data_IF_123058878756
#
_entry.id   IF_123058878756
#
_cell.length_a   1.000
_cell.length_b   1.000
_cell.length_c   1.000
_cell.angle_alpha   90.00
_cell.angle_beta   90.00
_cell.angle_gamma   90.00
#
_symmetry.space_group_name_H-M   'P 1'
#
loop_
_entity.id
_entity.type
_entity.pdbx_description
1 polymer ?
#
# COMPACT_ATOMS: atom_id res chain seq x y z
N UNK A 1 12.26 9.38 11.88
CA UNK A 1 12.78 9.08 11.16
C UNK A 1 12.15 8.37 9.79
N UNK A 2 12.64 8.96 8.66
CA UNK A 2 11.74 8.18 7.68
C UNK A 2 11.66 6.60 7.48
N UNK A 3 10.97 5.68 7.65
CA UNK A 3 10.45 4.75 7.53
C UNK A 3 11.40 4.35 6.35
N UNK A 4 12.51 3.13 5.77
CA UNK A 4 13.06 2.54 4.56
C UNK A 4 11.70 1.42 4.57
N UNK A 5 12.34 1.44 2.97
CA UNK A 5 11.50 -0.25 2.42
C UNK A 5 11.51 -1.13 3.24
N UNK A 6 12.51 -1.76 3.51
CA UNK A 6 12.32 -2.98 4.56
C UNK A 6 11.69 -2.77 5.83
N UNK A 7 11.46 -1.33 6.59
CA UNK A 7 10.86 -1.54 7.48
C UNK A 7 9.57 -1.41 7.34
N UNK A 8 8.44 -0.85 6.27
CA UNK A 8 7.35 -0.77 5.87
C UNK A 8 7.28 -2.41 5.37
N UNK A 9 8.21 -3.10 4.44
CA UNK A 9 8.02 -4.56 4.19
C UNK A 9 7.70 -5.57 5.73
N UNK A 10 8.45 -5.47 6.44
CA UNK A 10 8.97 -6.06 7.44
C UNK A 10 7.98 -6.08 8.63
N UNK A 11 7.30 -5.05 8.67
CA UNK A 11 6.76 -4.50 10.20
C UNK A 11 5.10 -4.24 10.07
N UNK A 12 5.03 -4.49 8.51
CA UNK A 12 3.75 -3.40 8.37
C UNK A 12 3.24 -5.16 7.85
N UNK A 13 1.08 -5.19 7.69
CA UNK A 13 0.63 -5.76 6.80
C UNK A 13 0.70 -5.37 5.19
N UNK A 14 0.79 -5.53 4.29
CA UNK A 14 1.25 -5.15 2.87
C UNK A 14 -0.09 -5.70 2.26
N UNK A 15 -1.37 -4.79 1.87
CA UNK A 15 -2.53 -4.93 1.64
C UNK A 15 -2.16 -4.66 -0.08
N UNK A 16 -2.31 -5.05 -1.29
CA UNK A 16 -2.53 -4.72 -2.53
C UNK A 16 -3.75 -5.02 -3.78
N UNK A 17 -3.51 -4.79 -4.48
CA UNK A 17 -5.07 -4.85 -5.66
C UNK A 17 -4.13 -6.12 -6.42
N UNK A 18 -4.97 -7.11 -6.45
CA UNK A 18 -4.17 -8.32 -6.95
C UNK A 18 -5.16 -8.77 -8.51
N UNK A 19 -6.28 -7.78 -8.70
CA UNK A 19 -6.60 -7.65 -9.73
C UNK A 19 -6.33 -6.53 -10.91
N UNK A 20 -6.49 -5.29 -10.22
CA UNK A 20 -6.01 -4.27 -11.07
C UNK A 20 -4.21 -3.73 -11.00
N UNK A 21 -3.84 -4.37 -12.40
CA UNK A 21 -2.34 -4.23 -12.62
C UNK A 21 -1.74 -2.59 -12.52
N UNK A 22 -2.43 -1.41 -12.56
CA UNK A 22 -1.92 -0.33 -12.47
C UNK A 22 -1.49 -0.18 -10.83
N UNK A 23 -1.73 -1.16 -9.73
CA UNK A 23 -1.83 -1.19 -8.04
C UNK A 23 -0.82 -1.93 -8.42
N UNK A 24 -0.02 -2.81 -9.07
CA UNK A 24 0.51 -4.33 -8.68
C UNK A 24 1.85 -3.64 -8.30
N UNK A 25 2.75 -2.83 -8.01
CA UNK A 25 3.89 -1.81 -7.11
C UNK A 25 3.39 -1.40 -6.30
N UNK A 26 1.76 -0.97 -5.80
CA UNK A 26 0.91 -0.15 -4.74
C UNK A 26 0.69 -1.29 -3.72
N UNK A 27 1.03 -0.67 -2.79
CA UNK A 27 1.08 -1.63 -1.46
C UNK A 27 0.54 -0.23 -0.15
N UNK A 28 -0.77 -0.81 0.05
CA UNK A 28 -1.43 -0.14 1.83
C UNK A 28 -0.45 -1.47 3.13
N UNK A 29 0.56 -0.27 3.98
CA UNK A 29 1.04 -0.89 5.18
C UNK A 29 0.18 -0.93 6.03
N UNK A 30 -0.44 -1.79 6.71
CA UNK A 30 -1.07 -0.69 7.88
C UNK A 30 -0.61 -2.46 9.00
N UNK A 31 -0.32 -1.40 9.81
CA UNK A 31 -0.01 -1.88 11.08
C UNK A 31 -1.02 -2.59 12.49
N UNK A 32 -0.72 -3.06 12.98
CA UNK A 32 -1.53 -3.90 14.30
C UNK A 32 -2.77 -2.57 15.02
N UNK A 33 -2.19 -1.07 15.33
CA UNK A 33 -3.26 -0.49 15.88
C UNK A 33 -4.34 -0.16 14.84
N UNK A 34 -4.08 0.19 13.89
CA UNK A 34 -5.19 0.23 12.62
C UNK A 34 -5.69 -0.90 12.33
N UNK A 35 -5.18 -2.14 12.59
CA UNK A 35 -5.98 -3.22 12.04
C UNK A 35 -6.32 -3.73 11.36
N UNK A 36 -7.18 -4.91 10.74
CA UNK A 36 -7.96 -5.00 9.26
C UNK A 36 -9.33 -4.35 9.61
N UNK A 37 -9.64 -4.14 9.96
CA UNK A 37 -11.19 -3.33 9.70
C UNK A 37 -10.83 -1.65 9.78
N UNK A 38 -9.71 -1.42 9.86
CA UNK A 38 -9.12 -0.03 9.29
C UNK A 38 -8.72 -0.31 8.04
N UNK A 39 -7.71 -1.20 7.58
CA UNK A 39 -7.71 -1.50 5.79
C UNK A 39 -8.50 -1.44 5.42
N UNK A 40 -9.86 -1.96 5.65
CA UNK A 40 -10.50 -2.55 4.80
C UNK A 40 -11.45 -1.29 4.61
N UNK A 41 -11.82 -0.18 5.90
CA UNK A 41 -12.22 1.18 5.50
C UNK A 41 -11.63 2.06 4.75
N UNK A 42 -10.02 1.71 4.50
CA UNK A 42 -9.52 2.64 3.77
C UNK A 42 -9.21 2.30 2.31
N UNK A 43 -9.51 0.57 2.20
CA UNK A 43 -9.83 0.18 0.87
C UNK A 43 -11.19 0.23 0.04
N UNK A 44 -12.19 0.49 0.85
CA UNK A 44 -13.44 0.86 0.54
C UNK A 44 -13.41 2.51 0.20
N UNK A 45 -13.14 3.37 0.99
CA UNK A 45 -12.87 4.73 0.37
C UNK A 45 -11.81 4.38 -0.93
N UNK A 46 -11.11 3.85 -1.25
CA UNK A 46 -10.23 4.08 -2.36
C UNK A 46 -10.98 3.66 -3.95
N UNK A 47 -12.01 2.62 -3.26
CA UNK A 47 -12.80 1.71 -4.22
C UNK A 47 -13.56 2.77 -5.34
N UNK A 48 -14.50 3.59 -3.57
CA UNK A 48 -15.11 4.33 -4.08
C UNK A 48 -14.64 5.52 -5.23
N UNK A 49 -13.00 5.58 -5.02
CA UNK A 49 -12.49 7.05 -5.75
C UNK A 49 -12.10 5.81 -7.06
N UNK A 50 -12.21 4.91 -7.08
CA UNK A 50 -11.92 3.98 -8.82
C UNK A 50 -10.08 3.88 -8.29
N UNK A 51 -9.36 3.57 -6.99
CA UNK A 51 -8.37 4.09 -6.99
C UNK A 51 -7.63 2.10 -6.68
N UNK A 52 -8.96 1.25 -6.28
CA UNK A 52 -8.87 0.17 -5.75
C UNK A 52 -9.88 -0.58 -6.75
N UNK A 53 -9.83 -1.91 -7.33
CA UNK A 53 -10.69 -3.01 -7.73
C UNK A 53 -11.49 -3.34 -6.81
N UNK A 54 -12.92 -3.66 -7.15
CA UNK A 54 -14.23 -4.08 -6.43
C UNK A 54 -13.60 -5.55 -6.08
N UNK A 55 -12.45 -6.40 -6.23
CA UNK A 55 -12.12 -7.77 -5.77
C UNK A 55 -11.18 -7.22 -4.45
N UNK A 56 -11.29 -8.49 -3.73
CA UNK A 56 -10.91 -9.01 -2.54
C UNK A 56 -9.19 -8.12 -2.58
N UNK A 57 -9.11 -7.55 -1.55
CA UNK A 57 -7.57 -6.86 -1.30
C UNK A 57 -6.81 -8.58 -1.23
N UNK A 58 -5.81 -8.19 -1.72
CA UNK A 58 -4.66 -9.70 -1.19
C UNK A 58 -3.76 -9.10 -0.24
N UNK A 59 -2.92 -9.36 0.62
CA UNK A 59 -1.84 -9.12 1.46
C UNK A 59 -0.68 -10.40 1.07
N UNK A 60 0.21 -9.68 1.09
CA UNK A 60 1.68 -10.15 0.90
C UNK A 60 1.62 -11.41 2.35
N UNK A 61 2.29 -12.35 2.10
CA UNK A 61 2.51 -13.35 2.95
C UNK A 61 3.60 -12.88 3.64
N UNK A 62 3.94 -13.34 4.92
CA UNK A 62 5.05 -13.16 5.51
C UNK A 62 6.10 -13.88 5.01
N UNK A 63 6.10 -15.00 4.82
CA UNK A 63 7.30 -15.73 3.92
C UNK A 63 7.81 -15.21 2.60
N UNK A 64 6.68 -14.34 1.97
CA UNK A 64 7.21 -13.73 0.78
C UNK A 64 7.96 -12.16 0.95
N UNK A 65 7.73 -11.92 2.19
CA UNK A 65 8.26 -10.40 2.90
C UNK A 65 9.99 -10.64 2.55
N UNK A 66 10.48 -11.11 2.58
CA UNK A 66 12.12 -11.68 2.63
C UNK A 66 12.03 -10.96 1.37
N UNK A 67 11.56 -12.04 0.22
CA UNK A 67 12.26 -12.00 -1.42
C UNK A 67 11.28 -10.30 -1.50
N UNK A 68 10.02 -9.78 -1.21
CA UNK A 68 9.94 -8.70 -1.49
C UNK A 68 11.03 -7.97 -1.22
N UNK A 69 11.47 -7.68 -0.52
CA UNK A 69 12.54 -6.67 0.20
C UNK A 69 13.98 -6.62 -0.60
N UNK A 70 14.34 -7.40 -1.02
CA UNK A 70 15.15 -7.95 -2.18
C UNK A 70 15.16 -7.56 -3.19
N UNK A 71 13.90 -8.02 -3.86
CA UNK A 71 13.63 -7.75 -4.78
C UNK A 71 12.76 -6.72 -5.67
N UNK A 72 12.35 -5.64 -4.46
CA UNK A 72 11.65 -4.44 -4.89
C UNK A 72 12.29 -3.05 -4.93
N UNK A 73 12.73 -2.26 -5.81
CA UNK A 73 13.13 -0.95 -5.73
C UNK A 73 12.05 0.23 -5.00
N UNK A 74 12.70 0.65 -4.01
CA UNK A 74 12.10 1.77 -3.61
C UNK A 74 11.60 2.75 -4.14
N UNK A 75 9.99 3.03 -4.03
CA UNK A 75 10.05 4.62 -5.03
C UNK A 75 9.96 5.85 -3.89
N UNK A 76 8.36 5.03 -3.05
CA UNK A 76 8.48 5.64 -1.84
C UNK A 76 7.43 5.55 -1.19
N UNK A 77 7.11 6.10 0.11
CA UNK A 77 5.77 6.54 1.07
C UNK A 77 5.12 7.61 1.51
N UNK A 78 3.70 7.28 1.55
CA UNK A 78 3.04 8.35 2.35
C UNK A 78 2.41 7.74 3.73
N UNK A 79 2.12 8.82 4.58
CA UNK A 79 0.78 8.30 5.51
C UNK A 79 0.03 9.23 5.29
N UNK A 80 -1.17 8.40 6.03
CA UNK A 80 -2.19 9.04 6.29
C UNK A 80 -2.81 8.76 7.79
N UNK A 81 -3.80 9.06 8.23
CA UNK A 81 -4.59 8.68 9.54
C UNK A 81 -5.58 8.25 9.11
N UNK A 82 -6.25 7.07 9.85
CA UNK A 82 -7.70 6.15 9.82
C UNK A 82 -7.67 6.43 11.74
N UNK A 83 -9.08 7.16 12.20
CA UNK A 83 -9.17 6.99 13.24
C UNK A 83 -7.74 7.53 14.57
N UNK A 84 -7.37 8.52 13.88
CA UNK A 84 -6.24 8.96 14.94
C UNK A 84 -5.05 8.00 14.83
N UNK A 85 -4.80 6.86 14.43
CA UNK A 85 -3.89 6.16 13.86
C UNK A 85 -3.33 5.86 12.46
N UNK A 86 -2.06 6.03 12.78
CA UNK A 86 -0.96 6.11 11.50
C UNK A 86 -1.01 4.93 10.72
N UNK A 87 -1.68 4.80 8.65
CA UNK A 87 -1.03 4.01 8.65
C UNK A 87 -0.44 4.74 6.97
N UNK A 88 0.61 4.01 6.19
CA UNK A 88 1.21 4.26 5.23
C UNK A 88 0.83 3.52 3.79
N UNK A 89 0.42 4.13 2.60
CA UNK A 89 1.35 3.87 1.44
C UNK A 89 2.63 3.85 1.22
N UNK A 90 2.61 3.00 0.30
CA UNK A 90 4.25 2.49 -0.15
C UNK A 90 3.82 2.17 -1.54
N UNK A 91 4.84 2.59 -2.66
CA UNK A 91 5.26 2.27 -3.96
C UNK A 91 7.00 1.84 -4.23
N UNK A 92 6.38 0.74 -4.92
CA UNK A 92 8.11 -0.15 -5.75
C UNK A 92 8.00 0.50 -6.90
N UNK A 93 9.09 -0.20 -7.43
CA UNK A 93 9.44 -0.88 -9.18
C UNK A 93 9.92 -1.99 -8.91
N UNK A 94 9.55 -3.01 -9.96
CA UNK A 94 9.61 -4.37 -9.65
C UNK A 94 9.25 -4.59 -11.52
N UNK A 95 10.41 -5.37 -12.13
CA UNK A 95 10.88 -5.62 -13.62
C UNK A 95 9.48 -6.34 -14.13
N UNK A 96 9.09 -7.75 -13.21
CA UNK A 96 7.34 -8.01 -14.14
C UNK A 96 6.52 -6.63 -13.56
N UNK A 97 6.34 -5.70 -12.63
CA UNK A 97 5.13 -4.98 -12.09
C UNK A 97 5.92 -4.21 -12.11
N UNK A 98 6.05 -3.38 -13.06
CA UNK A 98 6.73 -1.71 -13.37
C UNK A 98 5.84 -0.36 -12.39
N UNK A 99 6.26 -0.03 -11.64
CA UNK A 99 5.81 1.17 -11.48
C UNK A 99 5.15 2.43 -11.74
N UNK A 100 3.67 2.86 -11.68
CA UNK A 100 2.97 3.26 -12.59
C UNK A 100 2.88 4.08 -11.89
N UNK A 101 3.76 5.82 -12.60
CA UNK A 101 3.75 7.01 -11.25
C UNK A 101 2.71 8.19 -11.26
N UNK A 102 1.20 7.93 -12.78
CA UNK A 102 0.27 8.83 -12.66
C UNK A 102 -0.84 7.62 -11.60
N UNK A 103 -0.82 6.54 -11.54
CA UNK A 103 -1.43 5.83 -10.65
C UNK A 103 -1.11 6.15 -9.06
N UNK A 104 0.29 6.20 -8.91
CA UNK A 104 0.98 6.67 -7.30
C UNK A 104 0.79 8.43 -6.93
N UNK A 105 0.65 9.13 -7.93
CA UNK A 105 -0.13 10.49 -7.70
C UNK A 105 -1.72 10.53 -7.51
N UNK A 106 -2.18 9.93 -7.94
CA UNK A 106 -3.29 9.89 -7.27
C UNK A 106 -3.72 9.13 -6.22
N UNK A 107 -3.00 8.44 -5.79
CA UNK A 107 -2.91 7.56 -4.41
C UNK A 107 -2.59 8.71 -3.74
N UNK A 108 -1.25 9.45 -3.83
CA UNK A 108 -0.87 10.57 -2.66
C UNK A 108 -2.39 11.57 -2.75
N UNK A 109 -2.83 11.82 -3.46
CA UNK A 109 -3.76 12.83 -3.66
C UNK A 109 -4.53 12.43 -2.67
N UNK A 110 -5.32 11.63 -3.17
CA UNK A 110 -6.60 10.81 -2.41
C UNK A 110 -6.22 10.70 -0.75
N UNK A 111 -5.20 10.45 -0.51
CA UNK A 111 -4.80 10.00 0.87
C UNK A 111 -4.24 11.47 1.31
N UNK A 112 -4.02 12.42 1.10
CA UNK A 112 -3.82 13.47 1.83
C UNK A 112 -5.26 14.10 1.57
N UNK A 113 -6.12 14.50 0.91
CA UNK A 113 -7.72 14.64 1.02
C UNK A 113 -8.07 14.39 1.71
N UNK A 114 -8.38 12.94 2.52
CA UNK A 114 -9.56 12.32 3.40
C UNK A 114 -8.78 11.80 4.16
N UNK A 115 -7.02 11.40 4.85
CA UNK A 115 -6.69 10.96 5.73
C UNK A 115 -5.34 11.56 5.99
#
# INVERSE_FOLDING_TARGET
MPLSATDLINNFEMYFDGTDMTNASLYLCIDSAVGESGAQGIIEAMRAGNLWSSDTAKIVPAEHKPMYAEQMEFIGYVSGKCEDKEFHASAYNHEKFPYNTERWEEWKRFIAANY
#
